data_IF_026628689930
#
_entry.id   IF_026628689930
#
_cell.length_a   1.000
_cell.length_b   1.000
_cell.length_c   1.000
_cell.angle_alpha   90.00
_cell.angle_beta   90.00
_cell.angle_gamma   90.00
#
_symmetry.space_group_name_H-M   'P 1'
#
loop_
_entity.id
_entity.type
_entity.pdbx_description
1 polymer ?
#
# COMPACT_ATOMS: atom_id res chain seq x y z
N UNK A 1 62.75 4.50 35.87
CA UNK A 1 62.98 6.29 36.01
C UNK A 1 62.09 6.84 34.95
N UNK A 2 60.83 6.31 34.73
CA UNK A 2 60.43 7.31 33.83
C UNK A 2 58.50 7.60 34.01
N UNK A 3 58.31 7.44 35.52
CA UNK A 3 57.05 7.42 36.12
C UNK A 3 56.56 8.82 36.05
N UNK A 4 57.88 9.84 36.90
CA UNK A 4 57.98 10.72 37.95
C UNK A 4 58.13 11.78 36.44
N UNK A 5 58.45 12.04 35.53
CA UNK A 5 58.44 12.79 34.15
C UNK A 5 56.73 13.18 33.64
N UNK A 6 56.21 12.48 33.60
CA UNK A 6 54.57 12.58 32.94
C UNK A 6 53.64 13.16 34.14
N UNK A 7 53.78 12.82 35.87
CA UNK A 7 53.10 13.75 36.33
C UNK A 7 53.46 14.96 36.76
N UNK A 8 54.87 15.28 36.25
CA UNK A 8 55.18 16.87 36.82
C UNK A 8 54.81 17.67 35.47
N UNK A 9 55.19 17.04 34.52
CA UNK A 9 54.24 17.90 33.15
C UNK A 9 53.00 17.87 32.96
N UNK A 10 52.22 17.03 33.70
CA UNK A 10 50.61 17.36 33.65
C UNK A 10 50.03 18.39 34.77
N UNK A 11 50.83 18.46 35.85
CA UNK A 11 51.08 19.29 37.32
C UNK A 11 51.48 20.71 36.09
N UNK A 12 52.08 21.03 36.03
CA UNK A 12 52.69 22.41 35.40
C UNK A 12 51.77 22.38 34.36
N UNK A 13 51.22 21.75 33.35
CA UNK A 13 50.45 22.02 32.54
C UNK A 13 48.48 22.21 33.37
N UNK A 14 48.20 21.98 33.69
CA UNK A 14 47.25 22.00 34.90
C UNK A 14 47.75 24.12 35.73
N UNK A 15 48.72 24.08 35.76
CA UNK A 15 49.10 25.24 36.95
C UNK A 15 48.88 26.39 35.33
N UNK A 16 49.49 25.94 34.63
CA UNK A 16 49.50 27.16 33.59
C UNK A 16 48.44 27.04 32.82
N UNK A 17 47.13 26.37 33.11
CA UNK A 17 45.81 26.66 32.65
C UNK A 17 45.31 27.42 33.43
N UNK A 18 45.52 26.84 34.94
CA UNK A 18 44.85 28.10 35.81
C UNK A 18 45.05 29.49 35.57
N UNK A 19 46.58 29.55 35.51
CA UNK A 19 47.25 30.97 35.71
C UNK A 19 46.44 31.64 34.07
N UNK A 20 46.33 31.42 33.12
CA UNK A 20 45.62 31.43 32.14
C UNK A 20 44.16 32.13 31.99
N UNK A 21 43.69 31.37 33.46
CA UNK A 21 42.47 31.87 33.38
C UNK A 21 42.45 33.10 34.49
N UNK A 22 43.31 33.09 35.44
CA UNK A 22 43.29 34.06 36.36
C UNK A 22 43.35 35.30 35.53
N UNK A 23 44.83 35.28 34.80
CA UNK A 23 44.75 36.68 33.99
C UNK A 23 43.63 36.70 32.41
N UNK A 24 42.91 35.74 32.26
CA UNK A 24 41.71 36.33 31.60
C UNK A 24 40.77 37.02 32.26
N UNK A 25 40.37 36.35 33.43
CA UNK A 25 39.27 36.71 34.66
C UNK A 25 39.42 38.44 35.06
N UNK A 26 41.06 38.41 34.80
CA UNK A 26 41.20 39.87 35.52
C UNK A 26 41.19 41.05 34.20
N UNK A 27 41.65 40.49 33.11
CA UNK A 27 41.80 41.11 32.10
C UNK A 27 39.97 41.33 31.28
N UNK A 28 38.81 40.93 31.27
CA UNK A 28 37.89 40.76 31.13
C UNK A 28 37.14 40.82 32.49
N UNK A 29 37.09 41.67 33.11
CA UNK A 29 35.79 41.77 34.68
C UNK A 29 35.21 43.01 33.86
N UNK A 30 35.50 43.46 33.21
CA UNK A 30 34.49 44.61 32.40
C UNK A 30 33.17 43.82 31.37
N UNK A 31 33.55 42.86 30.94
CA UNK A 31 32.59 42.15 29.60
C UNK A 31 32.01 41.49 30.26
N UNK A 32 32.02 40.43 31.71
CA UNK A 32 31.45 38.94 32.19
C UNK A 32 30.10 39.72 32.37
N UNK A 33 29.82 41.07 33.33
CA UNK A 33 28.53 41.04 33.63
C UNK A 33 27.70 41.01 32.26
N UNK A 34 28.07 41.44 31.37
CA UNK A 34 27.64 41.36 29.86
C UNK A 34 27.07 39.83 29.09
N UNK A 35 28.42 39.09 29.47
CA UNK A 35 28.30 37.60 28.80
C UNK A 35 27.06 36.49 29.44
N UNK A 36 26.87 37.28 31.33
CA UNK A 36 26.17 36.62 31.80
C UNK A 36 24.65 36.86 31.88
N UNK A 37 24.59 38.47 31.47
CA UNK A 37 23.34 39.26 31.17
C UNK A 37 22.73 37.91 29.90
N UNK A 38 23.49 38.08 28.83
CA UNK A 38 23.44 37.57 27.62
C UNK A 38 22.94 36.00 27.36
N UNK A 39 23.73 35.22 28.19
CA UNK A 39 23.07 34.16 28.88
C UNK A 39 22.27 34.07 29.74
N UNK A 40 21.88 34.44 30.84
CA UNK A 40 20.79 34.51 31.53
C UNK A 40 19.34 34.98 30.53
N UNK A 41 19.31 35.52 29.91
CA UNK A 41 18.20 36.24 28.63
C UNK A 41 18.05 35.26 27.69
N UNK A 42 19.46 34.45 27.05
CA UNK A 42 19.00 33.35 26.14
C UNK A 42 18.66 32.15 27.34
N UNK A 43 18.81 32.02 28.45
CA UNK A 43 18.36 30.97 29.41
C UNK A 43 16.53 31.17 29.37
N UNK A 44 16.30 32.44 29.69
CA UNK A 44 14.81 33.08 30.03
C UNK A 44 14.27 33.18 28.60
N UNK A 45 14.66 33.06 27.31
CA UNK A 45 14.40 33.18 26.49
C UNK A 45 13.33 31.58 25.72
N UNK A 46 14.52 30.76 25.98
CA UNK A 46 14.66 29.44 25.99
C UNK A 46 13.56 28.48 27.04
N UNK A 47 13.34 29.16 27.96
CA UNK A 47 12.43 28.70 29.32
C UNK A 47 10.98 29.67 28.62
N UNK A 48 11.41 30.52 28.34
CA UNK A 48 9.79 31.07 27.67
C UNK A 48 9.31 30.48 26.48
N UNK A 49 10.38 29.45 25.78
CA UNK A 49 9.83 28.20 24.66
C UNK A 49 9.22 27.69 25.11
N UNK A 50 9.81 26.92 25.99
CA UNK A 50 9.64 25.75 27.03
C UNK A 50 8.04 25.76 27.50
N UNK A 51 8.05 27.29 28.23
CA UNK A 51 6.67 27.10 28.66
C UNK A 51 5.43 27.08 27.75
N UNK A 52 5.77 28.23 26.58
CA UNK A 52 4.53 27.91 25.44
C UNK A 52 4.21 26.73 24.95
N UNK A 53 5.59 25.82 24.78
CA UNK A 53 5.10 24.61 24.85
C UNK A 53 4.38 23.68 25.47
N UNK A 54 4.36 24.01 26.94
CA UNK A 54 3.55 23.37 27.64
C UNK A 54 1.97 23.94 27.64
N UNK A 55 1.51 25.08 27.68
CA UNK A 55 0.77 26.23 27.53
C UNK A 55 -0.26 25.95 25.66
N UNK A 56 0.48 25.09 24.88
CA UNK A 56 0.58 24.49 24.18
C UNK A 56 -0.34 23.49 23.96
N UNK A 57 0.20 22.86 25.05
CA UNK A 57 -0.46 21.24 25.06
C UNK A 57 -1.33 21.20 26.18
N UNK A 58 -1.50 22.27 26.92
CA UNK A 58 -2.72 22.17 27.72
C UNK A 58 -4.12 22.50 27.08
N UNK A 59 -4.16 22.97 25.66
CA UNK A 59 -5.27 22.91 24.45
C UNK A 59 -5.25 21.78 24.07
N UNK A 60 -4.19 20.59 23.60
CA UNK A 60 -4.31 19.33 23.29
C UNK A 60 -3.29 18.79 23.25
N UNK A 61 -3.60 18.14 24.70
CA UNK A 61 -2.81 16.98 25.38
C UNK A 61 -2.48 15.79 24.57
N UNK A 62 -3.44 15.29 23.70
CA UNK A 62 -3.50 14.10 22.57
C UNK A 62 -2.71 14.51 21.57
N UNK A 63 -2.43 15.84 21.49
CA UNK A 63 -1.67 16.42 20.01
C UNK A 63 -1.99 15.51 18.44
N UNK A 64 -3.48 15.84 18.35
CA UNK A 64 -4.57 15.67 17.33
C UNK A 64 -4.15 16.93 16.05
N UNK A 65 -4.00 17.71 16.98
CA UNK A 65 -3.21 19.42 16.77
C UNK A 65 -1.74 19.52 15.70
N UNK A 66 -1.38 20.35 14.97
CA UNK A 66 0.11 20.53 14.77
C UNK A 66 0.02 21.51 16.24
N UNK A 67 -0.57 22.21 17.00
CA UNK A 67 -0.13 23.11 18.06
C UNK A 67 0.25 21.89 19.56
N UNK A 68 -0.28 21.00 19.38
CA UNK A 68 0.51 19.69 20.47
C UNK A 68 1.13 19.21 20.04
N UNK A 69 1.64 18.38 18.73
CA UNK A 69 3.30 18.13 18.54
C UNK A 69 4.03 19.27 18.27
N UNK A 70 4.25 20.80 18.28
CA UNK A 70 4.86 21.29 18.23
C UNK A 70 5.28 21.78 19.89
N UNK A 71 4.18 21.74 20.32
CA UNK A 71 3.56 22.27 22.00
C UNK A 71 4.90 20.97 22.39
N UNK A 72 4.62 19.38 22.27
CA UNK A 72 5.77 18.51 22.38
C UNK A 72 7.38 18.67 22.38
N UNK A 73 7.40 19.11 21.07
CA UNK A 73 8.71 19.14 21.19
C UNK A 73 9.53 20.39 21.29
N UNK A 74 8.63 21.87 21.75
CA UNK A 74 9.30 22.92 22.52
C UNK A 74 9.39 22.20 24.61
N UNK A 75 8.27 22.03 24.67
CA UNK A 75 8.37 21.03 25.88
C UNK A 75 9.70 20.11 26.10
N UNK A 76 10.16 19.76 25.65
CA UNK A 76 11.20 18.46 25.41
C UNK A 76 12.70 19.03 25.53
N UNK A 77 12.80 20.66 25.04
CA UNK A 77 14.14 21.15 25.21
C UNK A 77 14.72 20.83 26.48
N UNK A 78 15.77 20.17 26.73
CA UNK A 78 16.51 20.08 27.54
C UNK A 78 17.04 21.18 28.45
N UNK A 79 17.37 21.30 29.98
CA UNK A 79 18.36 22.05 30.36
C UNK A 79 19.53 22.29 29.95
N UNK A 80 19.95 20.98 30.07
CA UNK A 80 21.24 20.98 29.60
C UNK A 80 21.85 21.66 28.35
N UNK A 81 20.86 21.47 27.14
CA UNK A 81 20.68 22.14 26.03
C UNK A 81 20.94 23.66 26.06
N UNK A 82 19.91 24.15 26.81
CA UNK A 82 20.02 25.61 27.37
C UNK A 82 21.57 26.50 27.83
N UNK A 83 22.01 25.23 28.87
CA UNK A 83 23.23 25.58 29.42
C UNK A 83 24.18 25.50 28.68
N UNK A 84 24.11 24.42 27.63
CA UNK A 84 25.36 24.48 26.55
C UNK A 84 25.31 25.36 26.00
N UNK A 85 24.09 25.67 24.89
CA UNK A 85 23.68 26.79 24.19
C UNK A 85 24.17 28.25 24.80
N UNK A 86 23.97 28.27 26.17
CA UNK A 86 24.28 29.87 26.63
C UNK A 86 25.84 29.70 27.06
N UNK A 87 26.71 29.08 27.26
CA UNK A 87 28.24 28.88 27.22
C UNK A 87 28.77 28.60 26.66
N UNK A 88 28.34 28.21 25.50
CA UNK A 88 28.63 28.34 23.93
C UNK A 88 29.04 30.16 23.19
N UNK A 89 28.05 30.40 23.35
CA UNK A 89 27.36 31.83 22.91
C UNK A 89 28.33 32.79 23.76
N UNK A 90 28.24 32.49 25.42
CA UNK A 90 28.93 33.55 25.94
C UNK A 90 30.68 33.21 26.04
N UNK A 91 31.32 31.89 25.36
CA UNK A 91 32.35 31.94 25.39
C UNK A 91 33.17 32.63 23.96
N UNK A 92 31.98 32.31 22.94
CA UNK A 92 32.55 33.01 21.94
C UNK A 92 32.63 34.30 22.34
N UNK A 93 31.74 35.88 22.88
CA UNK A 93 31.44 36.39 22.76
C UNK A 93 32.79 37.50 23.66
N UNK A 94 33.11 36.21 25.05
CA UNK A 94 33.87 37.02 25.81
C UNK A 94 35.67 36.32 25.37
N UNK A 95 35.72 36.09 24.38
CA UNK A 95 37.03 35.64 23.72
C UNK A 95 37.73 34.93 24.99
N UNK A 96 36.66 33.60 24.77
CA UNK A 96 37.87 32.38 26.55
C UNK A 96 38.93 32.03 25.53
N UNK A 97 39.96 31.42 26.57
CA UNK A 97 40.95 30.95 26.37
C UNK A 97 40.97 29.61 25.01
N UNK A 98 41.49 29.18 24.22
CA UNK A 98 41.28 28.38 23.40
C UNK A 98 40.76 26.63 23.72
N UNK A 99 41.77 26.40 24.75
CA UNK A 99 41.50 25.23 25.13
C UNK A 99 39.72 24.79 26.02
N UNK A 100 39.75 26.14 26.67
CA UNK A 100 37.99 26.28 27.06
C UNK A 100 36.66 26.66 26.53
N UNK A 101 36.83 27.42 25.13
CA UNK A 101 36.40 27.41 24.21
C UNK A 101 36.46 26.09 23.72
N UNK A 102 37.07 25.13 23.09
CA UNK A 102 37.13 23.70 22.66
C UNK A 102 35.77 22.68 23.27
N UNK A 103 36.45 22.79 24.80
CA UNK A 103 35.66 21.76 25.48
C UNK A 103 33.78 22.66 25.46
N UNK A 104 33.53 23.73 25.81
CA UNK A 104 32.34 24.68 25.46
C UNK A 104 31.35 24.04 24.16
N UNK A 105 32.62 24.12 23.09
CA UNK A 105 32.43 23.46 21.48
C UNK A 105 32.19 22.20 21.53
N UNK A 106 32.54 21.55 21.93
CA UNK A 106 32.02 19.73 22.42
C UNK A 106 31.06 19.42 23.17
N UNK A 107 30.53 20.39 24.19
CA UNK A 107 29.77 20.20 24.93
C UNK A 107 28.47 20.92 24.55
N UNK A 108 28.21 21.54 23.79
CA UNK A 108 27.64 22.25 22.89
C UNK A 108 27.14 21.33 21.92
N UNK A 109 28.01 20.84 20.94
CA UNK A 109 27.72 20.00 19.82
C UNK A 109 27.11 18.79 20.17
N UNK A 110 27.79 17.76 21.75
CA UNK A 110 27.03 16.75 22.58
C UNK A 110 25.50 17.61 22.72
N UNK A 111 25.35 18.40 22.93
CA UNK A 111 23.99 18.68 23.93
C UNK A 111 23.50 18.99 22.86
N UNK A 112 23.52 19.79 21.41
CA UNK A 112 22.68 19.99 20.05
C UNK A 112 22.55 18.77 19.63
N UNK A 113 23.15 17.59 19.25
CA UNK A 113 23.24 16.71 18.49
C UNK A 113 21.84 15.42 19.00
N UNK A 114 22.12 15.33 20.64
CA UNK A 114 21.52 14.73 21.64
C UNK A 114 20.03 15.59 21.24
N UNK A 115 19.82 16.75 21.73
CA UNK A 115 18.20 17.61 21.46
C UNK A 115 17.73 17.54 20.58
N UNK A 116 18.93 17.47 19.40
CA UNK A 116 18.05 17.37 17.51
C UNK A 116 17.41 16.17 17.35
N UNK A 117 18.35 14.52 18.25
CA UNK A 117 17.18 13.66 18.12
C UNK A 117 16.45 13.77 18.91
N UNK A 118 15.90 13.64 19.84
CA UNK A 118 14.82 14.39 20.94
C UNK A 118 14.01 14.79 19.92
N UNK A 119 14.22 16.30 19.29
CA UNK A 119 12.86 16.75 18.73
C UNK A 119 12.56 16.12 17.50
N UNK A 120 13.23 15.79 16.76
CA UNK A 120 13.26 15.26 15.65
C UNK A 120 12.30 13.59 15.72
N UNK A 121 12.59 13.02 16.59
CA UNK A 121 11.77 11.91 17.42
C UNK A 121 10.51 12.05 17.63
N UNK A 122 10.10 13.19 18.07
CA UNK A 122 9.00 13.65 18.98
C UNK A 122 8.23 14.71 17.64
N UNK A 123 8.76 15.05 17.00
CA UNK A 123 7.89 15.31 15.45
C UNK A 123 7.58 14.23 15.02
N UNK A 124 8.65 13.51 14.24
CA UNK A 124 7.96 12.10 13.52
C UNK A 124 6.90 11.31 14.39
N UNK A 125 6.86 10.99 16.16
CA UNK A 125 6.23 10.31 16.58
C UNK A 125 4.25 11.34 16.83
N UNK A 126 5.06 12.64 17.25
CA UNK A 126 3.83 13.40 16.84
C UNK A 126 3.05 13.67 15.29
N UNK A 127 3.79 13.41 14.72
CA UNK A 127 2.85 13.02 12.97
C UNK A 127 2.31 11.88 12.97
N UNK A 128 2.93 10.88 13.52
CA UNK A 128 2.11 9.39 13.39
C UNK A 128 1.00 9.46 14.42
N UNK A 129 1.52 9.96 15.10
CA UNK A 129 -0.16 9.68 16.83
C UNK A 129 -0.99 10.22 16.29
N UNK A 130 -1.03 11.87 15.55
CA UNK A 130 -1.77 12.05 14.94
C UNK A 130 -2.67 11.52 13.68
N UNK A 131 -2.16 10.72 13.14
CA UNK A 131 -2.69 10.25 12.09
C UNK A 131 -3.48 9.04 12.31
N UNK A 132 -3.39 8.37 13.37
CA UNK A 132 -3.45 7.13 14.03
C UNK A 132 -5.13 7.34 14.09
N UNK A 133 -5.42 8.13 15.01
CA UNK A 133 -7.06 8.01 15.15
C UNK A 133 -7.50 7.58 16.67
N UNK A 134 -8.63 8.41 17.51
CA UNK A 134 -8.91 7.93 18.58
C UNK A 134 -8.90 6.35 19.68
N UNK A 135 -9.22 5.40 18.78
CA UNK A 135 -8.91 4.55 19.09
C UNK A 135 -7.25 3.30 18.90
N UNK A 136 -6.34 4.17 18.47
CA UNK A 136 -5.22 3.61 18.19
C UNK A 136 -4.27 3.32 19.01
N UNK A 137 -5.12 3.31 20.33
CA UNK A 137 -4.04 2.79 21.68
C UNK A 137 -4.29 0.95 21.62
N UNK A 138 -5.69 0.77 21.71
CA UNK A 138 -6.79 -0.34 21.80
C UNK A 138 -6.45 -1.22 20.93
N UNK A 139 -6.03 -0.86 19.20
CA UNK A 139 -5.91 -1.91 18.34
C UNK A 139 -4.56 -2.13 17.44
N UNK A 140 -4.22 -3.42 16.86
CA UNK A 140 -3.06 -3.69 16.18
C UNK A 140 -2.56 -2.71 15.81
N UNK A 141 -2.63 -1.25 15.18
CA UNK A 141 -2.32 -0.27 15.35
C UNK A 141 -1.12 0.64 16.34
N UNK A 142 -1.77 0.57 17.42
CA UNK A 142 -1.01 0.76 19.11
C UNK A 142 0.42 0.20 18.95
N UNK A 143 -0.24 -1.24 18.81
CA UNK A 143 1.61 -2.12 18.65
C UNK A 143 2.60 -2.11 17.89
N UNK A 144 1.84 -1.15 16.13
CA UNK A 144 2.55 -1.03 15.14
C UNK A 144 3.59 0.57 15.76
N UNK A 145 2.66 1.11 16.02
CA UNK A 145 3.00 2.33 16.90
C UNK A 145 4.70 2.35 17.81
N UNK A 146 4.20 1.04 18.85
CA UNK A 146 5.11 0.81 19.51
C UNK A 146 6.42 0.58 18.95
N UNK A 147 6.61 -0.48 17.88
CA UNK A 147 7.76 -0.86 17.25
C UNK A 147 8.22 0.27 16.23
N UNK A 148 7.22 1.45 15.73
CA UNK A 148 8.05 2.46 15.20
C UNK A 148 8.84 3.47 16.21
N UNK A 149 8.16 3.57 17.19
CA UNK A 149 8.48 4.34 18.64
C UNK A 149 10.26 3.88 18.56
N UNK A 150 10.53 2.67 18.79
CA UNK A 150 11.48 1.97 19.35
C UNK A 150 12.87 2.24 18.03
N UNK A 151 12.30 1.79 16.69
CA UNK A 151 13.02 2.02 15.19
C UNK A 151 13.29 3.33 15.63
N UNK A 152 12.73 4.60 15.17
CA UNK A 152 12.78 5.70 15.16
C UNK A 152 13.84 6.24 16.46
N UNK A 153 13.56 5.42 17.40
CA UNK A 153 14.58 6.17 18.56
C UNK A 153 16.01 5.86 18.33
N UNK A 154 15.94 4.48 17.87
CA UNK A 154 17.42 3.67 17.72
C UNK A 154 17.90 4.39 16.33
N UNK A 155 17.51 4.84 15.48
CA UNK A 155 18.00 5.41 14.31
C UNK A 155 18.43 6.84 14.68
N UNK A 156 17.67 7.54 15.53
CA UNK A 156 17.99 9.09 15.57
C UNK A 156 19.21 8.99 16.07
N UNK A 157 19.12 8.35 17.66
CA UNK A 157 19.92 8.26 18.49
C UNK A 157 21.80 7.66 18.37
N UNK A 158 21.58 6.66 17.17
CA UNK A 158 22.87 6.28 16.54
C UNK A 158 23.07 7.57 15.37
N UNK A 159 22.38 8.32 14.54
CA UNK A 159 23.14 8.71 13.98
C UNK A 159 23.49 10.26 14.47
N UNK A 160 23.02 10.59 16.30
CA UNK A 160 23.43 11.42 17.28
C UNK A 160 24.70 11.34 17.71
N UNK A 161 25.19 10.13 17.92
CA UNK A 161 26.21 9.09 18.80
C UNK A 161 27.33 9.64 17.36
N UNK A 162 26.86 9.25 16.01
CA UNK A 162 28.00 9.64 15.01
C UNK A 162 28.70 10.80 14.98
N UNK A 163 27.23 12.06 14.76
CA UNK A 163 27.81 13.21 14.73
C UNK A 163 28.78 13.80 16.17
N UNK A 164 28.34 13.00 17.58
CA UNK A 164 29.16 13.06 18.43
C UNK A 164 30.72 13.06 17.99
N UNK A 165 30.93 11.67 17.86
CA UNK A 165 31.75 10.84 17.56
C UNK A 165 33.07 11.95 16.54
N UNK A 166 32.08 12.04 15.80
CA UNK A 166 32.54 12.95 14.27
C UNK A 166 33.49 14.37 14.93
N UNK A 167 32.58 14.87 15.65
CA UNK A 167 33.34 16.14 16.06
C UNK A 167 34.18 15.74 17.50
N UNK A 168 34.21 14.69 17.83
CA UNK A 168 35.24 14.40 18.92
C UNK A 168 36.10 13.88 18.19
N UNK A 169 36.73 14.15 16.94
CA UNK A 169 37.63 13.53 16.21
C UNK A 169 37.90 11.87 15.94
N UNK A 170 37.00 11.19 16.25
CA UNK A 170 37.06 10.05 16.12
C UNK A 170 36.47 10.07 15.02
N UNK A 171 37.37 8.91 13.65
CA UNK A 171 36.68 8.53 12.60
C UNK A 171 35.79 7.82 12.37
N UNK A 172 34.78 7.82 11.88
CA UNK A 172 32.90 7.27 11.93
C UNK A 172 32.98 6.58 10.89
N UNK A 173 33.70 6.54 10.07
CA UNK A 173 33.96 6.33 8.45
C UNK A 173 33.27 4.88 8.90
N UNK A 174 34.02 3.72 9.23
CA UNK A 174 33.51 2.44 9.72
C UNK A 174 32.33 2.28 10.08
N UNK A 175 32.20 3.46 11.29
CA UNK A 175 30.84 3.00 11.61
C UNK A 175 29.62 3.63 10.74
N UNK A 176 29.78 4.24 9.90
CA UNK A 176 28.57 4.92 9.11
C UNK A 176 28.69 3.84 7.53
N UNK A 177 29.95 3.36 7.24
CA UNK A 177 29.91 2.58 6.42
C UNK A 177 29.52 1.03 6.80
N UNK A 178 29.11 0.60 7.93
CA UNK A 178 28.60 -0.79 8.71
C UNK A 178 27.17 -0.60 8.85
N UNK A 179 26.73 0.93 9.28
CA UNK A 179 24.92 1.74 9.09
C UNK A 179 24.99 1.27 8.29
N UNK A 180 25.83 1.81 6.59
CA UNK A 180 24.96 1.58 5.38
C UNK A 180 25.01 0.40 5.07
N UNK A 181 25.43 -0.50 4.95
CA UNK A 181 25.77 -1.98 4.72
C UNK A 181 24.55 -2.95 6.28
N UNK A 182 24.16 -2.40 7.01
CA UNK A 182 23.02 -2.71 7.59
C UNK A 182 22.00 -2.40 7.20
N UNK A 183 21.38 -0.59 6.88
CA UNK A 183 20.51 -0.23 6.23
C UNK A 183 20.16 -0.96 5.07
N UNK A 184 20.89 -1.92 4.08
CA UNK A 184 20.79 -2.59 2.81
C UNK A 184 20.03 -3.63 3.15
N UNK A 185 20.61 -4.22 3.99
CA UNK A 185 20.12 -5.63 4.85
C UNK A 185 18.49 -5.66 5.20
N UNK A 186 18.51 -4.71 5.96
CA UNK A 186 16.92 -4.24 6.64
C UNK A 186 15.72 -3.95 5.23
N UNK A 187 16.57 -2.85 4.25
CA UNK A 187 16.12 -2.77 3.04
C UNK A 187 15.10 -3.99 2.61
N UNK A 188 16.23 -4.94 1.93
CA UNK A 188 16.23 -5.79 1.51
C UNK A 188 14.75 -6.80 2.18
N UNK A 189 14.76 -7.02 4.01
CA UNK A 189 14.26 -7.91 4.52
C UNK A 189 12.76 -7.12 4.46
N UNK A 190 12.96 -6.02 4.31
CA UNK A 190 11.38 -5.23 4.38
C UNK A 190 10.65 -5.22 3.12
N UNK A 191 11.63 -5.23 1.54
CA UNK A 191 11.36 -4.79 0.55
C UNK A 191 9.75 -5.62 -0.26
N UNK A 192 9.65 -7.05 0.25
CA UNK A 192 8.06 -7.15 0.63
C UNK A 192 6.73 -6.52 0.92
N UNK A 193 6.91 -5.74 2.07
CA UNK A 193 6.23 -4.90 2.59
C UNK A 193 6.23 -3.21 1.59
N UNK A 194 7.32 -2.91 1.30
CA UNK A 194 7.17 -1.70 0.24
C UNK A 194 6.61 -2.11 -0.90
N UNK A 195 6.50 -3.67 -1.15
CA UNK A 195 6.31 -3.81 -2.86
C UNK A 195 4.79 -3.80 -2.73
N UNK A 196 4.02 -4.49 -1.80
CA UNK A 196 2.81 -4.28 -1.49
C UNK A 196 2.60 -3.23 -1.49
N UNK A 197 2.54 -2.28 -0.47
CA UNK A 197 2.59 -0.57 -0.52
C UNK A 197 2.42 0.11 -1.47
N UNK A 198 3.28 -0.06 -2.86
CA UNK A 198 3.54 0.22 -3.77
C UNK A 198 2.85 -0.30 -5.05
N UNK A 199 2.57 -1.63 -5.05
CA UNK A 199 0.87 -2.27 -5.24
C UNK A 199 -0.55 -1.86 -5.05
N UNK A 200 -0.61 -1.68 -3.32
CA UNK A 200 -1.98 -0.74 -3.36
C UNK A 200 -1.99 0.61 -3.73
N UNK A 201 -0.50 1.72 -3.66
CA UNK A 201 -0.61 2.66 -4.12
C UNK A 201 -0.98 3.07 -5.82
N UNK A 202 -0.46 1.97 -6.46
CA UNK A 202 -1.03 1.58 -8.20
C UNK A 202 -2.63 1.31 -8.11
N UNK A 203 -2.96 0.08 -7.21
CA UNK A 203 -4.28 0.19 -7.51
C UNK A 203 -5.30 1.48 -7.04
N UNK A 204 -5.00 2.26 -6.60
CA UNK A 204 -5.34 3.19 -6.25
C UNK A 204 -5.62 4.78 -7.40
N UNK A 205 -4.52 4.50 -7.76
CA UNK A 205 -4.06 5.55 -8.86
C UNK A 205 -4.48 5.14 -10.10
N UNK A 206 -4.54 4.11 -10.71
CA UNK A 206 -4.56 3.60 -12.00
C UNK A 206 -5.61 2.70 -12.22
N UNK A 207 -6.32 2.64 -10.46
CA UNK A 207 -8.02 1.52 -10.44
C UNK A 207 -8.45 0.84 -11.90
N UNK A 208 -7.21 -0.55 -11.72
CA UNK A 208 -7.58 -1.46 -12.65
C UNK A 208 -8.76 -2.39 -11.86
N UNK A 209 -9.17 -2.14 -10.92
CA UNK A 209 -10.47 -2.38 -10.27
C UNK A 209 -10.41 -1.54 -9.25
N UNK A 210 -12.10 -1.57 -8.44
CA UNK A 210 -12.27 -0.56 -7.54
C UNK A 210 -13.22 -1.57 -6.54
N UNK A 211 -13.54 -0.72 -4.86
CA UNK A 211 -14.30 -1.60 -4.07
C UNK A 211 -15.77 -1.55 -5.12
N UNK A 212 -16.62 -2.87 -4.59
CA UNK A 212 -17.59 -3.28 -5.34
C UNK A 212 -17.63 -3.87 -7.18
N UNK A 213 -16.06 -3.49 -7.53
CA UNK A 213 -16.02 -4.57 -8.54
C UNK A 213 -16.38 -5.91 -8.47
N UNK A 214 -16.64 -6.68 -9.70
CA UNK A 214 -16.26 -8.10 -9.89
C UNK A 214 -15.25 -8.50 -10.61
N UNK A 215 -14.36 -9.01 -10.22
CA UNK A 215 -13.24 -9.24 -11.36
C UNK A 215 -13.00 -10.73 -11.01
N UNK A 216 -11.96 -11.09 -12.07
CA UNK A 216 -11.53 -12.47 -12.36
C UNK A 216 -9.96 -12.62 -12.50
N UNK A 217 -9.53 -13.26 -11.20
CA UNK A 217 -8.04 -13.42 -11.41
C UNK A 217 -7.84 -15.27 -11.40
N UNK A 218 -6.75 -15.66 -12.11
CA UNK A 218 -6.70 -17.09 -12.02
C UNK A 218 -8.13 -17.82 -11.80
N UNK A 219 -8.30 -19.00 -11.48
CA UNK A 219 -9.70 -19.54 -11.34
C UNK A 219 -10.87 -18.60 -10.42
N UNK A 220 -10.26 -18.13 -9.82
CA UNK A 220 -11.33 -17.58 -8.64
C UNK A 220 -11.94 -15.69 -9.34
N UNK A 221 -13.13 -16.10 -9.40
CA UNK A 221 -14.47 -15.12 -9.35
C UNK A 221 -15.02 -14.73 -8.42
N UNK A 222 -15.04 -13.04 -8.12
CA UNK A 222 -15.18 -12.65 -7.09
C UNK A 222 -15.35 -10.90 -6.62
N UNK A 223 -16.18 -10.19 -5.75
CA UNK A 223 -16.32 -9.26 -5.83
C UNK A 223 -15.77 -8.40 -4.58
N UNK A 224 -14.71 -7.50 -5.09
CA UNK A 224 -13.48 -6.39 -4.06
C UNK A 224 -14.78 -5.98 -3.06
N UNK A 225 -14.05 -6.92 -2.05
CA UNK A 225 -14.98 -5.82 -0.80
C UNK A 225 -13.91 -4.78 0.37
N UNK A 226 -12.87 -4.92 -0.01
CA UNK A 226 -11.77 -3.83 0.62
C UNK A 226 -10.43 -4.09 -0.36
N UNK A 227 -9.60 -2.91 -0.26
CA UNK A 227 -8.35 -2.90 -0.93
C UNK A 227 -7.38 -2.28 0.49
N UNK A 228 -6.52 -3.40 0.97
CA UNK A 228 -5.77 -2.55 2.13
C UNK A 228 -4.49 -2.48 2.06
N UNK A 229 -3.70 -1.61 2.63
CA UNK A 229 -2.26 -1.29 2.16
C UNK A 229 -1.39 -2.46 1.49
N UNK A 230 -1.66 -3.94 2.33
CA UNK A 230 -0.68 -4.84 1.99
C UNK A 230 -2.01 -5.92 1.12
N UNK A 231 -3.24 -6.14 1.94
CA UNK A 231 -3.66 -7.47 0.69
C UNK A 231 -5.02 -6.59 0.59
N UNK A 232 -5.58 -7.28 -0.83
CA UNK A 232 -6.84 -6.83 -1.13
C UNK A 232 -7.66 -8.34 -1.10
N UNK A 233 -9.05 -7.77 -0.08
CA UNK A 233 -10.26 -8.99 0.01
C UNK A 233 -11.46 -8.74 -0.79
N UNK A 234 -11.30 -10.19 -1.75
CA UNK A 234 -12.65 -10.28 -2.77
C UNK A 234 -13.36 -11.66 -2.20
N UNK A 235 -14.85 -11.30 -1.90
CA UNK A 235 -15.36 -11.75 -1.97
C UNK A 235 -15.90 -13.17 -3.10
N UNK A 236 -15.66 -14.31 -2.91
CA UNK A 236 -15.69 -14.80 -4.21
C UNK A 236 -17.46 -15.17 -4.22
N UNK A 237 -17.50 -15.80 -5.51
CA UNK A 237 -18.90 -16.38 -5.60
C UNK A 237 -19.42 -17.55 -4.82
N UNK A 238 -18.75 -18.56 -4.48
CA UNK A 238 -18.86 -19.22 -3.34
C UNK A 238 -18.86 -19.05 -2.22
N UNK A 239 -19.15 -17.86 -1.68
CA UNK A 239 -19.33 -16.85 -0.09
C UNK A 239 -18.06 -16.79 0.71
N UNK A 240 -16.93 -17.26 0.41
CA UNK A 240 -15.63 -17.77 1.11
C UNK A 240 -15.07 -16.43 0.87
N UNK A 241 -14.82 -15.79 1.84
CA UNK A 241 -13.67 -14.53 1.58
C UNK A 241 -11.62 -15.03 1.41
N UNK A 242 -11.86 -14.34 -0.05
CA UNK A 242 -10.12 -14.70 -0.46
C UNK A 242 -9.34 -13.27 -0.40
N UNK A 243 -8.67 -13.75 0.13
CA UNK A 243 -6.99 -12.43 1.31
C UNK A 243 -6.32 -12.83 -0.04
N UNK A 244 -5.67 -11.82 -0.63
CA UNK A 244 -4.64 -11.59 -1.50
C UNK A 244 -3.46 -10.58 -1.19
N UNK A 245 -2.41 -10.75 -1.09
CA UNK A 245 -1.41 -9.80 -0.79
C UNK A 245 -1.57 -8.84 -2.49
N UNK A 246 -1.81 -7.78 -2.32
CA UNK A 246 -1.55 -6.72 -3.40
C UNK A 246 -0.74 -6.85 -4.84
N UNK A 247 0.21 -7.15 -4.56
CA UNK A 247 2.01 -7.80 -5.32
C UNK A 247 1.06 -8.77 -6.30
N UNK A 248 1.17 -9.89 -5.30
CA UNK A 248 0.25 -11.03 -5.77
C UNK A 248 -0.79 -10.48 -6.71
N UNK A 249 -1.74 -10.03 -7.03
CA UNK A 249 -3.29 -9.49 -7.05
C UNK A 249 -2.43 -9.18 -8.73
N UNK A 250 -1.82 -8.46 -8.48
CA UNK A 250 -1.39 -7.10 -9.82
C UNK A 250 -0.34 -7.62 -10.43
N UNK A 251 0.29 -9.20 -10.31
CA UNK A 251 0.94 -9.58 -10.81
C UNK A 251 0.23 -10.82 -11.73
N UNK A 252 -1.08 -11.05 -11.66
CA UNK A 252 -1.97 -11.72 -12.23
C UNK A 252 -2.85 -11.17 -13.50
N UNK A 253 -3.25 -11.86 -14.41
CA UNK A 253 -3.97 -10.88 -15.42
C UNK A 253 -5.33 -10.97 -14.18
N UNK A 254 -6.00 -10.33 -14.80
CA UNK A 254 -7.47 -9.67 -13.82
C UNK A 254 -8.26 -9.10 -15.12
N UNK A 255 -9.05 -9.70 -15.16
CA UNK A 255 -10.31 -9.57 -15.94
C UNK A 255 -11.74 -8.77 -14.92
N UNK A 256 -11.47 -7.64 -15.34
CA UNK A 256 -12.71 -6.74 -14.26
C UNK A 256 -14.18 -6.86 -15.30
N UNK A 257 -14.75 -7.49 -14.66
CA UNK A 257 -16.26 -7.18 -15.04
C UNK A 257 -17.27 -6.22 -14.99
N UNK A 258 -16.86 -5.18 -14.35
CA UNK A 258 -17.64 -3.74 -13.70
C UNK A 258 -16.89 -2.72 -14.67
N UNK A 259 -15.85 -2.75 -15.49
CA UNK A 259 -15.43 -1.87 -16.48
C UNK A 259 -15.63 -1.77 -17.26
N UNK A 260 -16.96 -2.32 -17.98
CA UNK A 260 -17.46 -2.15 -19.17
C UNK A 260 -19.19 -1.67 -19.49
N UNK A 261 -19.48 -1.61 -20.47
CA UNK A 261 -21.09 -0.84 -20.32
C UNK A 261 -22.13 -1.99 -20.73
N UNK A 262 -21.46 -3.05 -21.13
CA UNK A 262 -22.40 -4.18 -21.30
C UNK A 262 -21.60 -5.82 -21.20
N UNK A 263 -22.38 -6.82 -20.61
CA UNK A 263 -21.61 -7.88 -20.54
C UNK A 263 -21.90 -9.08 -21.83
N UNK A 264 -21.09 -9.64 -22.82
CA UNK A 264 -21.25 -11.03 -23.67
C UNK A 264 -21.83 -11.73 -23.38
N UNK A 265 -22.70 -12.57 -23.60
CA UNK A 265 -23.55 -13.91 -23.49
C UNK A 265 -23.07 -14.57 -24.79
N UNK A 266 -22.77 -15.84 -24.66
CA UNK A 266 -22.39 -17.05 -25.56
C UNK A 266 -24.26 -17.77 -25.27
N UNK A 267 -24.54 -18.21 -26.55
CA UNK A 267 -25.53 -19.60 -25.94
C UNK A 267 -25.34 -20.08 -27.66
N UNK A 268 -24.41 -21.66 -27.40
CA UNK A 268 -24.63 -22.34 -28.19
C UNK A 268 -26.29 -23.48 -28.10
N UNK A 269 -26.70 -23.39 -29.49
CA UNK A 269 -27.70 -24.38 -29.56
C UNK A 269 -27.37 -25.25 -30.83
N UNK A 270 -27.96 -26.75 -30.98
CA UNK A 270 -28.17 -27.31 -32.63
C UNK A 270 -29.24 -27.08 -32.81
N UNK A 271 -29.48 -27.44 -34.15
CA UNK A 271 -30.59 -27.80 -35.12
C UNK A 271 -30.35 -28.98 -35.88
N UNK A 272 -31.55 -29.41 -35.93
CA UNK A 272 -31.63 -31.32 -36.77
C UNK A 272 -31.23 -30.80 -37.79
N UNK A 273 -30.75 -32.08 -38.11
CA UNK A 273 -30.29 -31.79 -40.16
C UNK A 273 -31.18 -31.87 -41.09
N UNK A 274 -32.41 -32.31 -40.91
CA UNK A 274 -34.02 -32.32 -41.34
C UNK A 274 -34.18 -30.87 -42.09
N UNK A 275 -33.52 -29.69 -40.97
CA UNK A 275 -33.86 -28.15 -41.26
C UNK A 275 -33.55 -28.09 -42.82
N UNK A 276 -34.98 -27.34 -43.67
CA UNK A 276 -34.68 -27.46 -45.11
C UNK A 276 -33.32 -25.38 -44.54
N UNK A 277 -32.53 -25.63 -45.94
CA UNK A 277 -31.44 -24.60 -45.95
C UNK A 277 -32.48 -23.20 -45.86
N UNK A 278 -33.94 -23.00 -46.32
CA UNK A 278 -34.36 -21.81 -46.58
C UNK A 278 -34.67 -21.12 -45.12
N UNK A 279 -35.17 -22.29 -44.17
CA UNK A 279 -35.17 -22.39 -42.64
C UNK A 279 -33.98 -21.80 -41.97
N UNK A 280 -32.79 -22.38 -42.45
CA UNK A 280 -31.89 -21.96 -41.91
C UNK A 280 -31.54 -20.79 -41.87
N UNK A 281 -31.59 -19.90 -42.94
CA UNK A 281 -31.68 -18.37 -43.42
C UNK A 281 -32.24 -17.61 -42.60
N UNK A 282 -33.50 -18.04 -41.99
CA UNK A 282 -34.30 -17.99 -41.02
C UNK A 282 -33.96 -17.90 -39.73
N UNK A 283 -32.76 -18.48 -39.11
CA UNK A 283 -32.33 -18.39 -37.86
C UNK A 283 -31.83 -16.91 -37.42
N UNK A 284 -30.92 -16.64 -37.72
CA UNK A 284 -30.07 -15.21 -37.70
C UNK A 284 -31.18 -14.29 -37.32
N UNK A 285 -32.22 -13.86 -38.50
CA UNK A 285 -33.28 -13.27 -38.41
C UNK A 285 -34.20 -13.07 -36.90
N UNK A 286 -34.69 -14.76 -36.94
CA UNK A 286 -35.85 -15.04 -35.59
C UNK A 286 -34.90 -14.66 -34.67
N UNK A 287 -33.09 -15.34 -34.41
CA UNK A 287 -32.73 -15.10 -33.06
C UNK A 287 -32.57 -13.78 -33.02
N UNK A 288 -32.49 -12.53 -33.87
CA UNK A 288 -32.39 -11.14 -33.41
C UNK A 288 -33.37 -10.35 -33.08
N UNK A 289 -34.83 -10.83 -33.47
CA UNK A 289 -35.98 -10.16 -32.96
C UNK A 289 -36.09 -11.07 -31.60
N UNK A 290 -35.70 -12.30 -31.21
CA UNK A 290 -36.06 -12.81 -29.99
C UNK A 290 -34.54 -12.14 -28.96
N UNK A 291 -33.72 -11.99 -29.21
CA UNK A 291 -33.02 -11.18 -28.42
C UNK A 291 -33.08 -9.57 -28.07
N UNK A 292 -33.66 -8.76 -28.87
CA UNK A 292 -34.03 -7.64 -29.14
C UNK A 292 -35.52 -7.39 -28.60
N UNK A 293 -36.18 -8.01 -28.21
CA UNK A 293 -37.17 -8.27 -27.68
C UNK A 293 -37.12 -8.04 -26.01
N UNK A 294 -35.72 -8.34 -25.70
CA UNK A 294 -35.79 -7.93 -24.29
C UNK A 294 -34.50 -6.55 -24.49
N UNK A 295 -34.92 -5.66 -23.46
CA UNK A 295 -34.79 -4.23 -23.82
C UNK A 295 -33.44 -4.59 -22.97
N UNK A 296 -32.40 -4.29 -23.48
CA UNK A 296 -31.26 -3.89 -22.95
C UNK A 296 -30.23 -4.87 -23.69
N UNK A 297 -30.86 -5.98 -24.40
CA UNK A 297 -30.13 -6.95 -25.33
C UNK A 297 -29.81 -6.65 -26.57
N UNK A 298 -28.51 -6.48 -26.87
CA UNK A 298 -28.82 -6.41 -28.52
C UNK A 298 -27.46 -8.00 -29.51
N UNK A 299 -28.30 -8.19 -30.16
CA UNK A 299 -27.24 -9.35 -31.16
C UNK A 299 -25.98 -8.72 -31.35
N UNK A 300 -25.16 -9.65 -31.71
CA UNK A 300 -24.42 -9.17 -32.20
C UNK A 300 -23.73 -10.75 -33.06
N UNK A 301 -23.96 -11.68 -33.22
CA UNK A 301 -24.24 -12.60 -34.41
C UNK A 301 -24.38 -13.49 -33.33
N UNK A 302 -25.01 -14.39 -34.78
CA UNK A 302 -25.43 -15.41 -34.70
C UNK A 302 -25.55 -16.79 -35.94
N UNK A 303 -24.88 -17.09 -36.10
CA UNK A 303 -24.28 -17.91 -37.37
C UNK A 303 -23.99 -19.40 -36.74
N UNK A 304 -23.91 -20.43 -38.01
CA UNK A 304 -23.26 -21.75 -37.52
C UNK A 304 -21.69 -21.49 -37.59
N UNK A 305 -21.48 -22.43 -36.29
CA UNK A 305 -20.44 -22.58 -36.17
C UNK A 305 -19.86 -23.83 -36.53
N UNK A 306 -20.51 -25.01 -36.49
CA UNK A 306 -19.94 -26.63 -37.33
C UNK A 306 -21.62 -27.24 -37.30
N UNK A 307 -21.31 -28.25 -38.11
CA UNK A 307 -21.47 -29.55 -38.41
C UNK A 307 -21.10 -30.39 -36.91
N UNK A 308 -22.24 -31.04 -36.28
CA UNK A 308 -22.08 -31.94 -35.30
C UNK A 308 -22.20 -33.04 -35.52
N UNK A 309 -22.09 -34.35 -34.99
CA UNK A 309 -22.70 -35.29 -35.13
C UNK A 309 -24.11 -35.98 -35.30
N UNK A 310 -24.64 -34.73 -34.21
CA UNK A 310 -26.17 -35.34 -34.58
C UNK A 310 -26.97 -33.69 -35.13
N UNK A 311 -25.94 -32.99 -34.80
CA UNK A 311 -26.79 -31.32 -34.85
C UNK A 311 -25.80 -30.46 -36.18
N UNK A 312 -26.54 -29.43 -36.62
CA UNK A 312 -25.93 -28.06 -37.26
C UNK A 312 -26.10 -27.50 -35.97
N UNK A 313 -24.57 -27.05 -35.46
CA UNK A 313 -23.96 -26.30 -34.29
C UNK A 313 -24.06 -24.96 -34.55
N UNK A 314 -24.48 -24.23 -33.90
CA UNK A 314 -25.15 -22.29 -33.65
C UNK A 314 -24.59 -21.87 -33.01
N UNK A 315 -23.87 -20.57 -32.92
CA UNK A 315 -23.56 -19.77 -31.62
C UNK A 315 -24.10 -18.70 -32.17
N UNK A 316 -25.48 -18.19 -31.07
CA UNK A 316 -25.36 -17.20 -30.78
C UNK A 316 -24.84 -16.19 -29.79
N UNK A 317 -24.47 -15.31 -30.19
CA UNK A 317 -23.52 -13.85 -29.11
C UNK A 317 -24.56 -12.89 -29.17
N UNK A 318 -24.87 -12.47 -27.75
CA UNK A 318 -25.53 -11.34 -27.67
C UNK A 318 -24.67 -10.68 -26.54
N UNK A 319 -25.06 -8.81 -26.28
CA UNK A 319 -24.65 -8.33 -25.73
C UNK A 319 -25.55 -7.56 -24.65
N UNK A 320 -25.79 -7.87 -23.31
CA UNK A 320 -26.78 -7.34 -21.85
C UNK A 320 -26.44 -5.99 -21.55
N UNK A 321 -26.83 -5.05 -21.50
CA UNK A 321 -26.47 -3.46 -21.19
C UNK A 321 -26.48 -3.66 -19.39
N UNK A 322 -25.87 -4.95 -18.71
CA UNK A 322 -25.42 -4.76 -17.33
C UNK A 322 -24.72 -5.56 -16.90
N UNK A 323 -23.93 -4.95 -16.03
CA UNK A 323 -22.63 -5.26 -15.42
C UNK A 323 -23.18 -6.36 -14.13
N UNK A 324 -24.03 -6.05 -13.89
CA UNK A 324 -24.72 -6.92 -12.36
C UNK A 324 -25.11 -8.65 -13.09
N UNK A 325 -24.08 -9.58 -12.44
CA UNK A 325 -24.21 -9.94 -12.35
C UNK A 325 -25.86 -11.01 -12.55
N UNK A 326 -26.31 -11.37 -11.44
CA UNK A 326 -27.34 -11.40 -11.20
C UNK A 326 -28.65 -11.37 -12.70
N UNK A 327 -28.66 -9.81 -12.60
CA UNK A 327 -29.46 -9.44 -13.77
C UNK A 327 -28.36 -10.32 -15.18
N UNK A 328 -27.78 -10.19 -15.36
CA UNK A 328 -27.23 -10.88 -16.83
C UNK A 328 -27.53 -11.93 -16.79
N UNK A 329 -27.58 -12.89 -15.85
CA UNK A 329 -28.15 -14.23 -15.76
C UNK A 329 -29.75 -13.93 -16.07
N UNK A 330 -30.16 -13.60 -15.62
CA UNK A 330 -31.53 -13.38 -15.75
C UNK A 330 -32.22 -12.81 -17.33
N UNK A 331 -31.60 -11.87 -17.29
CA UNK A 331 -31.68 -11.36 -19.20
C UNK A 331 -31.30 -12.29 -19.79
N UNK A 332 -30.34 -13.12 -19.80
CA UNK A 332 -29.79 -14.27 -20.54
C UNK A 332 -30.90 -15.73 -20.80
N UNK A 333 -31.49 -16.19 -19.40
CA UNK A 333 -32.44 -16.92 -19.56
C UNK A 333 -33.82 -16.53 -20.29
N UNK A 334 -34.14 -15.02 -20.34
CA UNK A 334 -35.37 -14.67 -20.82
C UNK A 334 -34.77 -14.72 -22.13
N UNK A 335 -34.08 -14.47 -22.74
CA UNK A 335 -33.42 -14.40 -23.67
C UNK A 335 -33.39 -15.94 -24.70
N UNK A 336 -32.88 -16.73 -23.81
CA UNK A 336 -33.00 -18.24 -24.36
C UNK A 336 -34.43 -18.82 -24.52
N UNK A 337 -35.41 -18.62 -23.22
CA UNK A 337 -36.65 -19.03 -23.59
C UNK A 337 -37.38 -17.93 -24.58
N UNK A 338 -36.92 -16.70 -25.17
CA UNK A 338 -37.47 -16.47 -26.48
C UNK A 338 -37.31 -17.12 -27.46
N UNK A 339 -36.11 -17.42 -27.35
CA UNK A 339 -35.44 -18.03 -28.55
C UNK A 339 -36.49 -19.48 -28.87
N UNK A 340 -36.60 -20.01 -27.66
CA UNK A 340 -37.44 -21.32 -27.75
C UNK A 340 -38.47 -21.22 -28.41
N UNK A 341 -38.91 -20.53 -27.49
CA UNK A 341 -40.43 -19.94 -28.16
C UNK A 341 -40.97 -19.46 -29.86
N UNK A 342 -39.73 -18.50 -30.32
CA UNK A 342 -39.73 -17.89 -31.42
C UNK A 342 -39.52 -19.62 -32.19
N UNK A 343 -38.38 -20.30 -31.82
CA UNK A 343 -38.02 -20.92 -32.95
C UNK A 343 -39.41 -22.50 -33.14
N UNK A 344 -39.97 -22.86 -31.89
CA UNK A 344 -40.77 -23.56 -31.53
C UNK A 344 -42.32 -23.13 -32.44
N UNK A 345 -42.48 -21.46 -32.64
CA UNK A 345 -43.67 -21.42 -33.23
C UNK A 345 -43.14 -21.22 -35.22
N UNK A 346 -42.16 -21.40 -35.33
CA UNK A 346 -41.29 -21.29 -36.33
C UNK A 346 -40.57 -22.84 -37.09
N UNK A 347 -41.43 -23.99 -36.43
CA UNK A 347 -40.99 -25.06 -36.73
C UNK A 347 -39.29 -25.83 -37.02
N UNK A 348 -38.60 -25.00 -36.50
CA UNK A 348 -37.27 -25.07 -36.12
C UNK A 348 -37.45 -25.87 -34.93
N UNK A 349 -36.59 -27.38 -35.22
CA UNK A 349 -36.34 -28.58 -33.81
C UNK A 349 -34.98 -28.33 -33.38
N UNK A 350 -34.60 -28.27 -31.69
CA UNK A 350 -33.67 -28.48 -31.10
C UNK A 350 -33.15 -29.90 -31.53
N UNK A 351 -31.79 -29.98 -31.87
CA UNK A 351 -31.45 -31.49 -32.15
C UNK A 351 -31.16 -32.06 -30.55
N UNK A 352 -31.50 -33.54 -30.64
CA UNK A 352 -31.08 -34.37 -29.42
C UNK A 352 -29.71 -35.45 -30.01
N UNK A 353 -29.24 -35.74 -29.15
CA UNK A 353 -28.13 -37.12 -29.62
C UNK A 353 -29.14 -38.19 -30.53
N UNK A 354 -28.49 -38.32 -31.01
CA UNK A 354 -29.25 -39.38 -32.31
C UNK A 354 -28.28 -40.13 -32.70
N UNK A 355 -28.67 -41.47 -32.28
CA UNK A 355 -27.81 -42.73 -33.23
C UNK A 355 -28.64 -43.35 -34.20
N UNK A 356 -27.81 -43.74 -34.98
CA UNK A 356 -28.60 -44.96 -35.98
C UNK A 356 -27.81 -46.15 -35.66
N UNK A 357 -28.58 -47.66 -35.17
CA UNK A 357 -28.27 -48.67 -35.13
C UNK A 357 -29.04 -49.44 -36.09
N UNK A 358 -27.80 -50.08 -37.25
CA UNK A 358 -28.52 -51.16 -38.50
C UNK A 358 -28.43 -52.54 -37.65
N UNK A 359 -29.82 -53.13 -37.40
CA UNK A 359 -29.68 -54.58 -37.37
C UNK A 359 -29.41 -55.60 -38.74
N UNK A 360 -28.14 -56.30 -38.15
CA UNK A 360 -28.53 -57.64 -39.82
C UNK A 360 -28.78 -58.48 -39.37
N UNK A 361 -28.95 -59.57 -40.11
CA UNK A 361 -29.64 -60.93 -40.02
C UNK A 361 -28.13 -61.43 -40.13
N UNK A 362 -28.50 -63.17 -39.86
CA UNK A 362 -26.96 -63.40 -39.31
C UNK A 362 -26.32 -63.82 -40.76
N UNK A 363 -27.12 -63.78 -42.11
CA UNK A 363 -26.33 -63.84 -43.43
C UNK A 363 -25.69 -62.19 -43.89
N UNK A 364 -25.90 -61.17 -42.82
CA UNK A 364 -25.38 -60.17 -43.29
C UNK A 364 -26.47 -59.18 -44.06
N UNK A 365 -27.58 -59.68 -44.56
CA UNK A 365 -28.60 -58.53 -44.75
C UNK A 365 -29.32 -57.48 -43.41
N UNK A 366 -29.42 -56.04 -44.10
CA UNK A 366 -30.35 -55.21 -43.03
C UNK A 366 -31.60 -55.53 -42.61
N UNK A 367 -31.75 -55.97 -41.58
CA UNK A 367 -33.26 -55.77 -41.16
C UNK A 367 -33.47 -54.17 -41.30
N UNK A 368 -34.55 -54.23 -42.02
CA UNK A 368 -35.76 -52.65 -41.77
C UNK A 368 -36.11 -52.61 -40.69
N UNK A 369 -36.45 -52.71 -39.60
CA UNK A 369 -37.53 -52.19 -38.78
C UNK A 369 -38.79 -51.64 -38.86
N UNK A 370 -39.23 -51.39 -39.85
CA UNK A 370 -40.33 -50.95 -40.86
C UNK A 370 -40.52 -51.25 -42.41
N UNK A 371 -41.54 -51.55 -42.31
CA UNK A 371 -41.84 -52.03 -43.79
C UNK A 371 -41.36 -50.64 -45.12
N UNK A 372 -40.45 -50.64 -46.27
CA UNK A 372 -40.82 -49.66 -46.90
C UNK A 372 -41.41 -49.80 -47.44
N UNK A 373 -42.20 -48.21 -47.54
CA UNK A 373 -43.42 -48.09 -48.70
C UNK A 373 -43.07 -48.32 -49.71
N UNK A 374 -43.93 -49.58 -50.16
CA UNK A 374 -43.76 -50.04 -51.94
C UNK A 374 -43.69 -48.77 -52.83
N UNK A 375 -42.79 -49.29 -53.50
CA UNK A 375 -43.06 -48.46 -54.66
C UNK A 375 -43.89 -48.80 -55.44
N UNK A 376 -45.25 -47.97 -55.75
CA UNK A 376 -45.76 -48.36 -56.61
C UNK A 376 -45.14 -48.52 -58.20
N UNK A 377 -45.68 -49.55 -58.50
CA UNK A 377 -44.90 -49.56 -60.16
C UNK A 377 -45.88 -49.11 -60.84
#
# INVERSE_FOLDING_TARGET
MVIGGNATQAINTGREGLQSLADWFSANWDELPIALGVAAAIILVMLGLRWIGTWLLRGDPESRHWRGVIGRVLQKTSIVFMVATALDIVATYAAVPLRIERLFDIFFTVAFALQGAIWARELILGVISRNAGENAAETAVGNAIAVIRVLVSVALFAIATIVILDNLGVNVTALVAGLGIGGIAIGLAAQGIFSDLFAALSILFDKPFKRGDTIQFDQTTGTVERIGLKTTRVRSMNGEQVVMANTKLLEREIHNFAGGRSRRCSLPFGLVYQTPPDDLEKVHSLAKAAVEARKGCKLVRCSILSFGPSSIDFELIFDVGSTDQNKVAGDRTAVALSVLRSFAEHGLQFAYPTQTTFTAAPDGTMVMPYAVPGRVS
#
